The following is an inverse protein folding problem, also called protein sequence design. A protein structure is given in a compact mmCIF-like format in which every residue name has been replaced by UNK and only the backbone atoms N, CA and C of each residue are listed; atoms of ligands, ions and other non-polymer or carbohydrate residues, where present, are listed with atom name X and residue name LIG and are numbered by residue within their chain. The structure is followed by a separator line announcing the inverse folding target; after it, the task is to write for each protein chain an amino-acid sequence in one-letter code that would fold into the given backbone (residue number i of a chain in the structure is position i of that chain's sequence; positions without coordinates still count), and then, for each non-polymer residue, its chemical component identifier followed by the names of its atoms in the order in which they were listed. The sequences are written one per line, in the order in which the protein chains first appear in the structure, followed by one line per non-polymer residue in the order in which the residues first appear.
data_IF_983619551373
#
_entry.id   IF_983619551373
#
_cell.length_a   1.000
_cell.length_b   1.000
_cell.length_c   1.000
_cell.angle_alpha   90.00
_cell.angle_beta   90.00
_cell.angle_gamma   90.00
#
_symmetry.space_group_name_H-M   'P 1'
#
loop_
_entity.id
_entity.type
_entity.pdbx_description
1 polymer ?
#
# COMPACT_ATOMS: atom_id res chain seq x y z
N UNK A 1 -13.89 15.22 0.79
CA UNK A 1 -12.93 15.96 -0.24
C UNK A 1 -12.99 17.90 -0.14
N UNK A 2 -12.19 18.37 0.13
CA UNK A 2 -12.37 19.88 0.11
C UNK A 2 -11.95 20.17 -1.86
N UNK A 3 -12.95 21.07 -2.40
CA UNK A 3 -12.72 21.80 -3.81
C UNK A 3 -11.92 22.48 -3.61
N UNK A 4 -10.78 22.95 -3.86
CA UNK A 4 -9.89 24.14 -4.31
C UNK A 4 -11.02 25.49 -5.20
N UNK A 5 -11.05 26.36 -4.88
CA UNK A 5 -11.68 27.45 -5.53
C UNK A 5 -10.40 28.50 -5.74
N UNK A 6 -9.84 27.65 -7.13
CA UNK A 6 -9.06 28.49 -7.65
C UNK A 6 -9.79 29.85 -8.51
N UNK A 7 -9.79 31.06 -8.01
CA UNK A 7 -9.94 32.06 -8.84
C UNK A 7 -8.67 32.83 -9.55
N UNK A 8 -9.32 33.07 -11.15
CA UNK A 8 -8.90 33.28 -11.74
C UNK A 8 -8.20 34.91 -11.96
N UNK A 9 -6.74 35.19 -12.05
CA UNK A 9 -6.54 36.87 -11.87
C UNK A 9 -6.82 37.53 -10.89
N UNK A 10 -5.67 37.26 -10.16
CA UNK A 10 -4.10 38.58 -10.21
C UNK A 10 -4.64 39.32 -9.21
N UNK A 11 -5.73 39.84 -8.42
CA UNK A 11 -5.51 41.05 -7.19
C UNK A 11 -5.86 40.62 -6.01
N UNK A 12 -6.37 39.23 -5.59
CA UNK A 12 -6.76 38.99 -4.19
C UNK A 12 -6.08 38.19 -2.95
N UNK A 13 -5.05 38.77 -2.77
CA UNK A 13 -4.47 38.50 -1.46
C UNK A 13 -5.46 37.95 -0.25
N UNK A 14 -6.59 38.57 -0.43
CA UNK A 14 -7.35 38.70 0.50
C UNK A 14 -7.95 36.86 0.53
N UNK A 15 -7.66 36.29 -0.22
CA UNK A 15 -8.23 34.77 -0.70
C UNK A 15 -7.12 33.69 -0.71
N UNK A 16 -6.00 34.05 -0.35
CA UNK A 16 -4.77 33.25 -0.53
C UNK A 16 -4.86 32.29 0.54
N UNK A 17 -4.82 31.32 0.58
CA UNK A 17 -4.59 29.90 1.57
C UNK A 17 -6.19 30.02 1.78
N UNK A 18 -7.55 30.08 1.69
CA UNK A 18 -8.81 29.88 1.93
C UNK A 18 -9.12 28.33 1.00
N UNK A 19 -9.32 27.68 2.31
CA UNK A 19 -9.56 26.37 1.86
C UNK A 19 -11.33 26.11 2.15
N UNK A 20 -11.96 25.41 1.30
CA UNK A 20 -13.81 25.03 1.69
C UNK A 20 -13.39 23.84 1.69
N UNK A 21 -14.13 23.56 2.91
CA UNK A 21 -14.15 21.93 3.23
C UNK A 21 -15.95 21.53 3.72
N UNK A 22 -16.38 20.52 3.24
CA UNK A 22 -17.62 20.14 3.99
C UNK A 22 -17.59 19.58 5.50
N UNK A 23 -18.21 19.96 6.20
CA UNK A 23 -17.63 18.87 7.54
C UNK A 23 -18.78 18.79 8.16
N UNK A 24 -19.94 17.54 8.09
CA UNK A 24 -21.69 17.77 8.67
C UNK A 24 -22.23 18.22 7.82
N UNK A 25 -22.10 18.20 6.37
CA UNK A 25 -22.94 19.19 5.34
C UNK A 25 -23.01 19.94 5.17
N UNK A 26 -21.82 21.05 5.98
CA UNK A 26 -21.83 22.53 6.23
C UNK A 26 -20.59 22.98 5.81
N UNK A 27 -20.25 23.74 4.64
CA UNK A 27 -19.23 24.24 4.03
C UNK A 27 -18.10 25.06 5.73
N UNK A 28 -16.91 24.22 5.83
CA UNK A 28 -15.76 24.79 6.76
C UNK A 28 -14.73 25.56 6.32
N UNK A 29 -14.81 27.51 6.22
CA UNK A 29 -13.55 27.40 5.90
C UNK A 29 -12.22 27.68 6.46
N UNK A 30 -11.13 27.34 6.07
CA UNK A 30 -9.82 27.38 7.04
C UNK A 30 -8.38 27.83 5.95
N UNK A 31 -7.90 28.91 6.63
CA UNK A 31 -7.14 29.49 6.25
C UNK A 31 -5.36 28.63 6.72
N UNK A 32 -4.63 28.58 5.50
CA UNK A 32 -3.80 27.18 5.89
C UNK A 32 -3.73 26.40 7.28
N UNK A 33 -5.28 25.31 7.38
CA UNK A 33 -5.45 24.88 8.00
C UNK A 33 -6.06 25.16 9.38
N UNK A 34 -6.20 26.63 9.40
CA UNK A 34 -6.61 26.86 10.58
C UNK A 34 -8.40 27.18 10.14
N UNK A 35 -9.31 27.13 11.31
CA UNK A 35 -10.83 27.36 10.87
C UNK A 35 -10.88 28.67 10.88
N UNK A 36 -11.37 29.62 9.87
CA UNK A 36 -11.72 31.15 10.22
C UNK A 36 -12.75 31.21 11.08
N UNK A 37 -12.58 32.33 12.15
CA UNK A 37 -13.91 32.81 12.54
C UNK A 37 -15.05 33.22 11.62
N UNK A 38 -16.16 33.03 12.70
CA UNK A 38 -17.52 33.44 12.36
C UNK A 38 -17.98 34.55 11.50
N UNK A 39 -16.53 35.76 11.84
CA UNK A 39 -17.53 37.46 11.39
C UNK A 39 -16.37 37.12 10.10
N UNK A 40 -14.52 36.13 10.14
CA UNK A 40 -14.32 36.56 8.67
C UNK A 40 -15.63 35.83 7.89
N UNK A 41 -16.02 34.59 8.02
CA UNK A 41 -17.14 33.98 6.98
C UNK A 41 -17.84 34.67 6.80
N UNK A 42 -18.30 35.24 7.56
CA UNK A 42 -19.28 36.71 7.12
C UNK A 42 -18.62 37.50 6.29
N UNK A 43 -17.79 37.81 6.14
CA UNK A 43 -17.14 38.67 5.33
C UNK A 43 -16.72 38.13 4.00
N UNK A 44 -16.06 36.62 4.07
CA UNK A 44 -15.86 35.86 3.14
C UNK A 44 -17.34 35.65 2.08
N UNK A 45 -18.58 35.34 3.00
CA UNK A 45 -19.64 35.43 2.44
C UNK A 45 -20.35 36.34 1.70
N UNK A 46 -20.05 37.68 2.28
CA UNK A 46 -19.98 39.18 1.57
C UNK A 46 -19.35 39.49 0.26
N UNK A 47 -18.40 39.49 0.47
CA UNK A 47 -17.22 39.54 -0.91
C UNK A 47 -17.59 38.24 -1.85
N UNK A 48 -18.20 37.00 -1.78
CA UNK A 48 -18.51 36.36 -2.81
C UNK A 48 -19.43 36.83 -3.46
N UNK A 49 -20.87 37.37 -2.31
CA UNK A 49 -21.97 37.91 -2.38
C UNK A 49 -22.23 39.07 -3.30
N UNK A 50 -21.04 40.37 -3.47
CA UNK A 50 -21.00 41.25 -3.53
C UNK A 50 -20.15 41.76 -4.73
N UNK A 51 -20.65 41.56 -6.01
CA UNK A 51 -20.41 41.82 -7.44
C UNK A 51 -18.78 42.34 -7.63
N UNK A 52 -18.07 41.26 -7.16
CA UNK A 52 -16.54 40.85 -7.71
C UNK A 52 -17.19 40.15 -9.09
N UNK A 53 -16.15 40.46 -10.05
CA UNK A 53 -16.71 39.82 -11.26
C UNK A 53 -15.62 38.77 -11.57
N UNK A 54 -15.83 37.60 -10.71
CA UNK A 54 -15.53 35.97 -10.32
C UNK A 54 -16.05 35.76 -11.65
N UNK A 55 -15.17 35.48 -12.63
CA UNK A 55 -15.56 34.62 -13.56
C UNK A 55 -15.65 33.68 -13.29
N UNK A 56 -16.38 32.93 -12.97
CA UNK A 56 -16.30 31.50 -12.62
C UNK A 56 -16.81 31.12 -14.28
N UNK A 57 -15.84 29.84 -14.70
CA UNK A 57 -16.28 29.40 -16.01
C UNK A 57 -16.58 28.12 -15.85
N UNK A 58 -16.58 27.31 -15.26
CA UNK A 58 -16.81 26.09 -14.71
C UNK A 58 -16.85 25.58 -13.61
N UNK A 59 -18.21 24.59 -12.80
CA UNK A 59 -18.65 24.59 -11.85
C UNK A 59 -18.71 22.42 -11.80
N UNK A 60 -18.30 22.09 -11.11
CA UNK A 60 -19.00 20.86 -10.83
C UNK A 60 -19.27 20.36 -9.29
N UNK A 61 -20.33 19.39 -9.83
CA UNK A 61 -21.57 18.74 -8.86
C UNK A 61 -21.32 17.82 -8.04
N UNK A 62 -20.77 17.83 -7.28
CA UNK A 62 -20.83 16.06 -6.55
C UNK A 62 -22.29 15.80 -6.23
N UNK A 63 -22.57 14.50 -6.90
CA UNK A 63 -24.15 13.90 -6.23
C UNK A 63 -23.43 12.51 -5.73
N UNK A 64 -23.76 12.54 -4.18
CA UNK A 64 -24.26 11.45 -3.51
C UNK A 64 -24.79 10.61 -4.04
N UNK A 65 -24.28 9.45 -4.68
CA UNK A 65 -25.35 8.47 -4.75
C UNK A 65 -26.56 7.80 -3.84
N UNK A 66 -26.30 7.94 -2.28
CA UNK A 66 -27.22 7.50 -1.43
C UNK A 66 -28.37 8.90 -0.73
N UNK A 67 -28.29 9.74 -1.77
CA UNK A 67 -29.17 10.99 -1.79
C UNK A 67 -28.78 12.09 -0.67
N UNK A 68 -27.92 11.63 0.11
CA UNK A 68 -27.72 12.87 1.29
C UNK A 68 -27.14 13.95 1.21
N UNK A 69 -26.47 14.64 0.15
CA UNK A 69 -26.58 16.07 -0.25
C UNK A 69 -27.30 16.40 -1.25
N UNK A 70 -27.66 17.56 -1.41
CA UNK A 70 -28.40 18.75 -2.08
C UNK A 70 -27.36 19.91 -2.66
N UNK A 71 -27.29 20.28 -4.40
CA UNK A 71 -26.31 21.50 -4.74
C UNK A 71 -26.59 22.36 -3.75
N UNK A 72 -25.00 23.06 -3.67
CA UNK A 72 -24.98 24.37 -3.41
C UNK A 72 -25.90 25.32 -4.09
N UNK A 73 -26.43 26.31 -3.09
CA UNK A 73 -27.09 27.34 -4.16
C UNK A 73 -26.11 28.21 -4.46
N UNK A 74 -25.65 28.77 -5.91
CA UNK A 74 -25.07 29.56 -6.15
C UNK A 74 -25.43 30.97 -6.92
N UNK A 75 -26.00 32.13 -5.78
CA UNK A 75 -26.38 33.19 -6.14
C UNK A 75 -25.45 34.33 -7.09
N UNK A 76 -25.92 35.02 -7.87
CA UNK A 76 -25.10 36.12 -8.38
C UNK A 76 -23.62 35.35 -9.50
N UNK A 77 -24.01 34.07 -9.57
CA UNK A 77 -22.80 33.92 -11.22
C UNK A 77 -23.56 34.03 -12.13
N UNK A 78 -22.40 35.10 -12.94
CA UNK A 78 -22.97 35.58 -14.34
C UNK A 78 -22.89 34.59 -15.74
N UNK A 79 -23.88 33.57 -16.15
CA UNK A 79 -23.63 32.71 -17.41
C UNK A 79 -23.17 33.28 -18.66
N UNK A 80 -21.83 32.93 -19.13
CA UNK A 80 -22.21 31.04 -19.04
C UNK A 80 -21.13 30.38 -18.58
N UNK A 81 -22.07 29.89 -17.91
CA UNK A 81 -21.07 28.55 -16.73
C UNK A 81 -20.64 26.90 -17.17
N UNK A 82 -20.20 26.64 -17.37
CA UNK A 82 -20.10 25.29 -17.87
C UNK A 82 -20.40 23.91 -16.52
N UNK A 83 -21.50 23.51 -16.23
CA UNK A 83 -20.98 22.50 -15.60
C UNK A 83 -20.64 21.35 -15.67
N UNK A 84 -20.23 20.28 -14.65
CA UNK A 84 -19.95 18.86 -14.66
C UNK A 84 -20.82 18.34 -13.28
N UNK A 85 -21.69 17.39 -14.12
CA UNK A 85 -21.90 16.01 -12.77
C UNK A 85 -20.85 15.29 -12.36
N UNK A 86 -20.53 15.27 -11.17
CA UNK A 86 -19.51 14.28 -10.75
C UNK A 86 -20.75 13.60 -9.73
N UNK A 87 -20.51 12.20 -10.06
CA UNK A 87 -21.08 10.88 -9.35
C UNK A 87 -20.37 10.39 -8.55
N UNK A 88 -20.71 10.15 -7.43
CA UNK A 88 -20.28 9.30 -6.35
C UNK A 88 -20.73 7.87 -6.93
N UNK A 89 -19.90 7.21 -5.79
CA UNK A 89 -20.24 5.52 -5.88
C UNK A 89 -20.22 5.16 -4.19
N UNK A 90 -20.90 5.87 -3.69
CA UNK A 90 -21.30 5.69 -2.17
C UNK A 90 -22.54 4.12 -2.44
N UNK A 91 -23.31 4.20 -3.47
CA UNK A 91 -24.08 3.42 -3.75
C UNK A 91 -23.41 1.71 -3.83
N UNK A 92 -22.17 1.85 -4.16
CA UNK A 92 -21.30 0.57 -4.49
C UNK A 92 -20.90 0.13 -3.43
N UNK A 93 -20.73 0.68 -2.48
CA UNK A 93 -20.47 -0.17 -0.84
C UNK A 93 -21.42 -1.21 -0.32
N UNK A 94 -22.93 -0.74 -1.23
CA UNK A 94 -24.18 -1.37 -0.54
C UNK A 94 -24.53 -2.66 -1.17
N UNK A 95 -23.88 -2.83 -2.76
CA UNK A 95 -24.00 -4.03 -3.19
C UNK A 95 -22.91 -4.46 -3.68
N UNK A 96 -22.72 -5.72 -4.56
CA UNK A 96 -21.47 -6.68 -5.15
C UNK A 96 -21.88 -6.32 -6.64
N UNK A 97 -23.19 -5.43 -7.34
CA UNK A 97 -22.93 -5.71 -8.67
C UNK A 97 -22.01 -4.92 -9.42
N UNK A 98 -21.57 -4.73 -10.35
CA UNK A 98 -20.46 -4.17 -11.29
C UNK A 98 -20.99 -3.02 -12.04
N UNK A 99 -23.02 -2.99 -11.59
CA UNK A 99 -23.68 -2.45 -12.61
C UNK A 99 -24.83 -1.89 -11.60
N UNK A 100 -25.17 -0.58 -11.42
CA UNK A 100 -26.50 -0.32 -10.91
C UNK A 100 -26.55 1.49 -11.59
N UNK A 101 -27.94 1.91 -11.16
CA UNK A 101 -28.30 2.81 -11.45
C UNK A 101 -28.35 3.59 -10.28
N UNK A 102 -28.66 5.03 -11.07
CA UNK A 102 -28.71 6.48 -10.00
C UNK A 102 -30.15 6.71 -10.76
N UNK A 103 -31.49 6.55 -9.17
CA UNK A 103 -32.52 7.45 -9.69
C UNK A 103 -32.68 8.89 -9.94
N UNK A 104 -33.53 9.09 -10.43
CA UNK A 104 -33.24 10.20 -11.52
C UNK A 104 -33.86 11.15 -10.32
N UNK A 105 -34.76 10.87 -9.11
CA UNK A 105 -35.03 11.52 -7.42
C UNK A 105 -33.80 12.36 -7.18
N UNK A 106 -32.40 11.51 -6.86
CA UNK A 106 -31.13 12.12 -6.40
C UNK A 106 -30.56 12.94 -7.34
N UNK A 107 -30.83 12.64 -8.90
CA UNK A 107 -30.09 13.80 -10.20
C UNK A 107 -31.04 15.06 -10.09
N UNK A 108 -32.68 15.01 -10.00
CA UNK A 108 -33.20 16.11 -10.14
C UNK A 108 -32.60 17.66 -9.46
N UNK A 109 -32.62 17.70 -8.26
CA UNK A 109 -32.32 18.46 -7.75
C UNK A 109 -30.83 19.18 -8.36
N UNK A 110 -30.26 19.10 -8.79
CA UNK A 110 -29.09 19.20 -9.16
C UNK A 110 -29.53 19.56 -10.40
N UNK A 111 -29.88 18.97 -11.44
CA UNK A 111 -30.00 19.22 -12.90
C UNK A 111 -31.37 20.79 -12.77
N UNK A 112 -31.85 20.94 -11.76
CA UNK A 112 -33.25 21.66 -11.57
C UNK A 112 -32.25 22.81 -11.27
N UNK A 113 -31.17 22.81 -10.52
CA UNK A 113 -30.16 24.39 -10.28
C UNK A 113 -29.64 24.65 -11.57
N UNK A 114 -29.07 23.34 -12.19
CA UNK A 114 -28.42 23.59 -13.49
C UNK A 114 -29.15 24.44 -14.27
N UNK A 115 -30.18 23.83 -14.71
CA UNK A 115 -31.04 24.86 -15.39
C UNK A 115 -31.92 26.04 -14.78
N UNK A 116 -32.24 26.18 -13.35
CA UNK A 116 -32.91 27.24 -13.39
C UNK A 116 -31.53 27.94 -13.21
N UNK A 117 -30.69 28.13 -12.82
CA UNK A 117 -29.27 29.43 -12.96
C UNK A 117 -28.92 29.10 -14.54
N UNK A 118 -29.41 28.78 -15.53
CA UNK A 118 -28.95 29.15 -16.90
C UNK A 118 -27.97 28.25 -17.06
N UNK A 119 -27.43 27.33 -16.32
CA UNK A 119 -25.74 26.73 -16.28
C UNK A 119 -25.85 26.14 -17.81
N UNK A 120 -24.66 25.29 -18.03
CA UNK A 120 -24.56 24.46 -19.35
C UNK A 120 -23.94 22.82 -18.85
N UNK A 121 -24.57 22.13 -19.17
CA UNK A 121 -23.69 20.80 -18.33
C UNK A 121 -23.44 20.39 -19.78
N UNK A 122 -22.17 20.48 -19.30
CA UNK A 122 -20.93 19.96 -20.85
C UNK A 122 -20.43 18.59 -20.28
N UNK A 123 -20.36 18.07 -19.11
CA UNK A 123 -20.14 16.55 -18.88
C UNK A 123 -20.43 15.93 -17.57
N UNK A 124 -20.55 14.87 -17.89
CA UNK A 124 -21.24 13.59 -16.99
C UNK A 124 -20.26 12.65 -16.52
N UNK A 125 -19.62 12.32 -15.21
CA UNK A 125 -18.43 12.02 -14.69
C UNK A 125 -18.59 10.69 -13.83
N UNK A 126 -18.30 9.80 -13.85
CA UNK A 126 -18.17 8.61 -12.55
C UNK A 126 -16.75 9.25 -11.65
N UNK A 127 -16.97 8.24 -10.81
CA UNK A 127 -14.95 7.65 -10.30
C UNK A 127 -13.99 7.59 -11.21
N UNK A 128 -12.92 6.70 -10.96
CA UNK A 128 -11.38 6.70 -12.00
C UNK A 128 -12.15 4.80 -12.57
N UNK A 129 -12.67 4.15 -11.48
CA UNK A 129 -13.12 2.73 -11.73
C UNK A 129 -14.05 2.67 -12.26
N UNK A 130 -15.32 3.63 -12.05
CA UNK A 130 -16.79 3.61 -12.48
C UNK A 130 -17.01 4.41 -13.52
N UNK A 131 -17.88 4.35 -14.73
CA UNK A 131 -18.19 4.92 -15.76
C UNK A 131 -19.50 5.29 -15.53
N UNK A 132 -19.94 6.73 -15.43
CA UNK A 132 -21.24 7.58 -15.39
C UNK A 132 -21.93 7.82 -16.90
N UNK A 133 -22.87 7.23 -16.96
CA UNK A 133 -23.69 6.74 -18.50
C UNK A 133 -25.65 7.59 -18.19
N UNK A 134 -25.41 8.83 -18.75
CA UNK A 134 -27.37 9.48 -18.71
C UNK A 134 -28.10 8.54 -19.63
N UNK A 135 -28.97 7.97 -18.75
CA UNK A 135 -30.42 7.52 -19.20
C UNK A 135 -31.09 8.62 -19.29
N UNK A 136 -31.84 8.85 -20.69
CA UNK A 136 -32.63 10.03 -21.49
C UNK A 136 -33.79 8.89 -21.73
N UNK A 137 -34.86 9.85 -21.60
CA UNK A 137 -36.10 9.86 -22.08
C UNK A 137 -36.23 10.26 -23.48
N UNK A 138 -37.54 9.81 -23.67
CA UNK A 138 -37.87 9.72 -25.22
C UNK A 138 -37.47 11.62 -25.44
N UNK A 139 -37.63 12.70 -24.78
CA UNK A 139 -37.20 13.75 -25.30
C UNK A 139 -35.73 14.37 -24.75
N UNK A 140 -34.95 13.53 -25.12
CA UNK A 140 -33.76 13.76 -24.60
C UNK A 140 -33.33 14.77 -23.15
N UNK A 141 -34.00 13.95 -22.42
CA UNK A 141 -34.06 14.81 -20.70
C UNK A 141 -33.61 13.61 -19.73
N UNK A 142 -32.44 13.52 -18.93
CA UNK A 142 -31.74 12.92 -18.00
C UNK A 142 -32.90 12.20 -17.27
N UNK A 143 -32.85 11.24 -16.95
CA UNK A 143 -33.86 10.93 -15.93
C UNK A 143 -33.34 9.76 -14.87
N UNK A 144 -32.12 9.34 -15.11
CA UNK A 144 -31.28 8.76 -14.37
C UNK A 144 -29.64 8.49 -14.96
N UNK A 145 -28.76 7.77 -14.17
CA UNK A 145 -27.70 7.46 -14.57
C UNK A 145 -27.07 6.00 -14.59
N UNK A 146 -26.79 5.31 -15.12
CA UNK A 146 -26.11 3.93 -15.06
C UNK A 146 -24.75 4.25 -14.70
N UNK A 147 -24.07 3.70 -13.98
CA UNK A 147 -22.62 3.25 -13.26
C UNK A 147 -22.48 1.86 -13.79
N UNK A 148 -21.71 1.90 -14.45
CA UNK A 148 -20.84 0.75 -14.88
C UNK A 148 -19.32 0.52 -14.38
N UNK A 149 -19.37 -1.00 -13.64
CA UNK A 149 -17.77 -0.58 -13.20
C UNK A 149 -16.59 -0.77 -14.05
N UNK A 150 -15.30 -0.39 -14.52
CA UNK A 150 -14.16 -0.52 -15.39
C UNK A 150 -13.53 -1.22 -14.51
N UNK A 151 -13.16 -2.54 -15.77
CA UNK A 151 -12.34 -3.69 -15.12
C UNK A 151 -11.05 -3.10 -14.59
N UNK A 152 -10.24 -3.62 -13.98
CA UNK A 152 -8.95 -3.15 -12.77
C UNK A 152 -7.89 -3.21 -13.63
N UNK A 153 -8.17 -4.60 -14.90
CA UNK A 153 -7.14 -4.70 -16.10
C UNK A 153 -6.84 -3.59 -16.69
N UNK A 154 -8.09 -2.41 -16.71
CA UNK A 154 -8.11 -1.66 -17.59
C UNK A 154 -6.92 -0.60 -17.66
N UNK A 155 -6.30 -0.35 -16.54
CA UNK A 155 -5.47 0.56 -15.72
C UNK A 155 -4.24 0.02 -15.79
N UNK A 156 -3.67 -1.14 -16.43
CA UNK A 156 -2.28 -2.06 -16.38
C UNK A 156 -2.17 -2.28 -18.44
N UNK A 157 -1.03 -2.39 -18.38
CA UNK A 157 -0.78 -3.28 -19.65
C UNK A 157 -0.73 -4.61 -19.22
N UNK A 158 -0.88 -5.30 -20.50
CA UNK A 158 -1.19 -7.00 -20.18
C UNK A 158 0.42 -7.39 -20.32
N UNK A 159 1.79 -6.79 -20.82
CA UNK A 159 2.79 -6.94 -20.32
C UNK A 159 3.46 -6.42 -19.16
N UNK A 160 2.45 -5.85 -18.57
CA UNK A 160 3.25 -5.78 -16.66
C UNK A 160 2.76 -6.81 -15.96
N UNK A 161 3.37 -6.41 -15.14
CA UNK A 161 4.09 -7.74 -13.85
C UNK A 161 2.56 -7.24 -13.03
N UNK A 162 1.91 -6.12 -13.14
CA UNK A 162 0.61 -6.49 -12.19
C UNK A 162 -0.64 -6.91 -13.22
N UNK A 163 -0.44 -7.00 -13.99
CA UNK A 163 -1.79 -7.26 -14.66
C UNK A 163 -2.06 -9.16 -14.19
N UNK A 164 -1.50 -9.93 -13.52
CA UNK A 164 -2.23 -11.37 -13.05
C UNK A 164 -3.12 -11.06 -11.86
N UNK A 165 -2.26 -9.53 -11.15
CA UNK A 165 -2.87 -9.64 -9.74
C UNK A 165 -4.10 -8.69 -10.31
N UNK A 166 -3.98 -7.71 -11.56
CA UNK A 166 -5.40 -7.09 -11.38
C UNK A 166 -6.26 -7.60 -11.97
N UNK A 167 -6.11 -8.84 -12.68
CA UNK A 167 -6.94 -10.00 -12.96
C UNK A 167 -7.58 -10.42 -12.36
N UNK A 168 -6.68 -11.07 -10.62
CA UNK A 168 -6.87 -12.00 -9.87
C UNK A 168 -8.50 -10.61 -9.02
N UNK A 169 -7.81 -9.61 -8.76
CA UNK A 169 -8.55 -8.30 -7.70
C UNK A 169 -9.84 -8.19 -8.84
N UNK A 170 -9.99 -8.27 -9.90
CA UNK A 170 -11.18 -7.92 -10.89
C UNK A 170 -12.03 -9.68 -10.52
N UNK A 171 -11.64 -10.38 -10.41
CA UNK A 171 -12.63 -11.68 -10.22
C UNK A 171 -12.94 -11.62 -8.88
N UNK A 172 -12.24 -11.60 -7.96
CA UNK A 172 -12.40 -11.18 -6.30
C UNK A 172 -13.59 -10.08 -6.14
N UNK A 173 -13.99 -9.44 -6.96
CA UNK A 173 -14.83 -7.99 -7.00
C UNK A 173 -16.15 -8.68 -6.90
N UNK A 174 -16.97 -8.33 -5.58
CA UNK A 174 -18.39 -9.17 -5.73
C UNK A 174 -18.56 -10.40 -5.23
N UNK A 175 -17.59 -10.95 -4.80
CA UNK A 175 -17.55 -12.61 -4.35
C UNK A 175 -18.06 -12.34 -2.74
N UNK A 176 -17.09 -11.22 -2.09
CA UNK A 176 -17.23 -11.15 -0.86
C UNK A 176 -18.51 -10.54 0.04
N UNK A 177 -18.82 -11.07 1.46
CA UNK A 177 -19.75 -10.32 2.10
C UNK A 177 -19.69 -9.14 1.75
N UNK A 178 -20.70 -8.04 2.16
CA UNK A 178 -20.45 -6.57 2.11
C UNK A 178 -20.30 -5.69 3.06
N UNK A 179 -19.65 -6.08 4.36
CA UNK A 179 -19.39 -6.00 5.35
C UNK A 179 -18.40 -6.41 5.56
N UNK A 180 -17.21 -7.10 4.82
CA UNK A 180 -16.29 -7.67 4.66
C UNK A 180 -15.02 -6.77 4.46
N UNK A 181 -13.62 -7.25 4.98
CA UNK A 181 -13.30 -6.24 5.30
C UNK A 181 -12.04 -6.28 3.93
N UNK A 182 -12.46 -7.19 2.59
CA UNK A 182 -12.12 -7.12 1.10
C UNK A 182 -13.03 -6.18 0.29
N UNK A 183 -14.12 -5.76 0.76
CA UNK A 183 -15.21 -5.20 1.00
C UNK A 183 -14.65 -3.37 0.85
N UNK A 184 -14.62 -3.09 2.28
CA UNK A 184 -13.83 -2.03 2.28
C UNK A 184 -12.71 -1.40 1.48
N UNK A 185 -11.80 -2.72 1.21
CA UNK A 185 -10.78 -2.46 0.18
C UNK A 185 -11.09 -1.71 -0.71
N UNK A 186 -12.14 -2.73 -1.64
CA UNK A 186 -12.89 -2.07 -2.98
C UNK A 186 -13.33 -1.01 -3.38
N UNK A 187 -13.90 -0.65 -1.75
CA UNK A 187 -14.89 0.67 -1.52
C UNK A 187 -13.74 1.82 -1.57
N UNK A 188 -12.41 1.71 -0.94
CA UNK A 188 -11.55 2.59 -1.39
C UNK A 188 -10.89 2.97 -2.45
N UNK A 189 -10.99 1.77 -3.42
CA UNK A 189 -10.55 1.82 -4.36
C UNK A 189 -11.31 2.17 -5.48
N UNK A 190 -13.13 2.20 -5.62
CA UNK A 190 -13.83 2.67 -5.82
C UNK A 190 -14.12 4.25 -5.64
N UNK A 191 -13.38 4.71 -4.56
CA UNK A 191 -13.34 6.13 -4.33
C UNK A 191 -12.66 7.13 -4.92
N UNK A 192 -11.76 6.47 -6.04
CA UNK A 192 -10.68 7.32 -6.34
C UNK A 192 -11.11 7.88 -7.75
N UNK A 193 -11.04 9.17 -7.77
CA UNK A 193 -11.67 10.37 -8.41
C UNK A 193 -10.84 10.43 -10.00
N UNK A 194 -11.20 10.54 -10.77
CA UNK A 194 -10.74 10.68 -12.57
C UNK A 194 -9.48 11.20 -12.35
N UNK A 195 -9.42 11.66 -12.03
CA UNK A 195 -7.68 12.79 -12.54
C UNK A 195 -7.11 12.34 -11.16
N UNK A 196 -6.90 11.28 -10.59
CA UNK A 196 -6.06 10.74 -9.63
C UNK A 196 -5.58 9.02 -9.97
N UNK A 197 -5.50 8.70 -11.44
CA UNK A 197 -4.76 7.67 -11.72
C UNK A 197 -3.35 6.94 -10.91
N UNK A 198 -2.67 7.65 -10.52
CA UNK A 198 -1.10 7.60 -9.57
C UNK A 198 -1.93 6.50 -8.25
N UNK A 199 -2.94 7.42 -7.45
CA UNK A 199 -3.25 6.56 -6.55
C UNK A 199 -3.88 5.03 -6.75
N UNK A 200 -4.26 4.79 -7.67
CA UNK A 200 -4.59 3.47 -8.10
C UNK A 200 -3.85 2.97 -8.44
N UNK A 201 -2.54 2.97 -9.59
CA UNK A 201 -1.41 2.24 -9.76
C UNK A 201 -0.45 1.95 -7.83
N UNK A 202 -0.59 3.29 -7.53
CA UNK A 202 0.14 3.10 -5.95
C UNK A 202 -0.59 1.69 -5.04
N UNK A 203 -1.79 2.25 -4.70
CA UNK A 203 -2.61 0.92 -4.78
C UNK A 203 -2.47 -0.40 -4.82
N UNK A 204 -2.35 -0.83 -6.37
CA UNK A 204 -1.62 -1.46 -6.56
C UNK A 204 -0.41 -2.36 -6.54
N UNK A 205 0.72 -1.84 -6.59
CA UNK A 205 2.10 -1.73 -5.99
C UNK A 205 1.64 -2.33 -4.65
N UNK A 206 1.58 -1.40 -3.83
CA UNK A 206 1.58 -1.64 -2.63
C UNK A 206 0.64 -3.22 -2.06
N UNK A 207 -0.54 -3.37 -2.87
CA UNK A 207 -0.98 -4.45 -2.73
C UNK A 207 -0.68 -5.53 -2.96
N UNK A 208 0.03 -5.92 -4.45
CA UNK A 208 1.34 -6.97 -4.47
C UNK A 208 1.75 -7.76 -3.61
N UNK A 209 2.11 -7.21 -3.17
CA UNK A 209 2.83 -8.21 -1.83
C UNK A 209 4.47 -8.23 -2.10
N UNK A 210 5.27 -7.34 -1.99
CA UNK A 210 6.83 -6.90 -2.53
C UNK A 210 7.63 -7.25 -1.52
N UNK A 211 6.52 -7.06 -0.11
CA UNK A 211 7.48 -7.91 0.51
C UNK A 211 7.68 -9.36 0.67
N UNK A 212 7.15 -9.92 0.53
CA UNK A 212 7.40 -11.54 -0.15
C UNK A 212 8.25 -11.91 -1.43
N UNK A 213 8.85 -10.74 -2.22
CA UNK A 213 9.75 -11.12 -3.19
C UNK A 213 11.08 -11.80 -3.26
N UNK A 214 11.64 -11.98 -1.88
CA UNK A 214 12.92 -12.05 -1.31
C UNK A 214 12.74 -12.75 -0.36
N UNK A 215 11.91 -13.20 -0.15
CA UNK A 215 11.44 -14.46 1.42
C UNK A 215 13.17 -15.18 1.32
N UNK A 216 13.67 -15.86 0.21
CA UNK A 216 14.59 -17.06 0.25
C UNK A 216 16.07 -16.76 0.38
N UNK A 217 15.91 -15.13 -0.03
CA UNK A 217 16.88 -14.85 -0.05
C UNK A 217 17.17 -14.56 1.77
N UNK A 218 16.24 -13.74 2.14
CA UNK A 218 16.34 -13.26 3.71
C UNK A 218 16.58 -14.62 4.53
N UNK A 219 15.71 -15.62 4.33
CA UNK A 219 16.41 -16.87 4.82
C UNK A 219 17.41 -17.55 5.00
N UNK A 220 18.16 -17.45 3.62
CA UNK A 220 19.60 -17.98 3.69
C UNK A 220 20.29 -16.74 3.92
N UNK A 221 20.26 -15.70 4.20
CA UNK A 221 20.74 -14.56 5.06
C UNK A 221 20.88 -14.88 6.36
N UNK A 222 20.09 -15.08 6.76
CA UNK A 222 19.84 -15.12 8.54
C UNK A 222 20.44 -16.79 8.78
N UNK A 223 20.24 -17.66 7.81
CA UNK A 223 21.02 -18.85 8.31
C UNK A 223 23.21 -18.65 8.01
N UNK A 224 23.17 -17.51 7.45
CA UNK A 224 24.52 -17.25 7.12
C UNK A 224 24.95 -16.60 8.64
N UNK A 225 24.36 -16.13 9.20
CA UNK A 225 24.68 -15.86 10.38
C UNK A 225 24.90 -16.66 11.48
N UNK A 226 24.51 -17.82 11.55
CA UNK A 226 25.03 -18.66 12.18
C UNK A 226 25.98 -19.51 11.55
N UNK A 227 26.14 -19.54 10.34
CA UNK A 227 27.35 -20.25 9.55
C UNK A 227 28.72 -19.00 9.72
N UNK A 228 28.40 -17.84 10.07
CA UNK A 228 29.50 -16.76 9.99
C UNK A 228 30.17 -17.45 11.60
N UNK A 229 29.34 -17.71 12.62
CA UNK A 229 29.88 -17.97 13.91
C UNK A 229 30.42 -19.29 14.07
N UNK A 230 30.13 -20.28 13.48
CA UNK A 230 30.61 -21.60 13.39
C UNK A 230 31.83 -21.24 12.90
N UNK A 231 32.04 -21.10 11.46
CA UNK A 231 33.08 -21.03 11.06
C UNK A 231 34.02 -19.91 12.31
N UNK A 232 33.77 -19.04 12.75
CA UNK A 232 34.72 -18.60 13.79
C UNK A 232 35.03 -19.21 14.95
N UNK A 233 33.96 -19.90 15.33
CA UNK A 233 34.49 -20.69 16.74
C UNK A 233 35.32 -22.31 16.31
N UNK A 234 35.30 -22.46 14.76
CA UNK A 234 36.14 -23.77 14.38
C UNK A 234 37.63 -22.92 14.07
N UNK A 235 37.76 -21.66 13.71
CA UNK A 235 39.17 -21.01 12.78
C UNK A 235 39.49 -20.47 14.05
N UNK A 236 38.99 -19.81 15.12
CA UNK A 236 39.38 -18.72 15.78
C UNK A 236 39.67 -18.70 17.30
N UNK A 237 39.17 -20.12 17.52
CA UNK A 237 39.24 -20.58 18.90
C UNK A 237 39.67 -22.08 19.03
N UNK A 238 41.36 -22.08 18.88
CA UNK A 238 41.92 -22.91 18.70
C UNK A 238 42.31 -23.66 20.56
N UNK A 239 41.93 -24.86 20.55
CA UNK A 239 42.01 -25.17 21.93
C UNK A 239 42.80 -26.50 21.33
N UNK A 240 43.77 -27.01 23.15
CA UNK A 240 44.65 -27.74 23.25
C UNK A 240 44.14 -28.97 23.04
N UNK A 241 42.77 -29.29 23.57
CA UNK A 241 42.07 -30.65 24.00
C UNK A 241 41.49 -31.00 22.44
N UNK A 242 41.74 -32.39 22.41
CA UNK A 242 41.51 -33.19 21.13
C UNK A 242 39.49 -33.23 21.58
N UNK A 243 39.15 -33.14 22.37
CA UNK A 243 38.03 -32.74 22.45
C UNK A 243 37.03 -31.01 23.12
N UNK A 244 36.86 -30.68 22.35
CA UNK A 244 36.23 -29.49 22.56
C UNK A 244 34.67 -29.24 22.08
N UNK A 245 34.32 -28.33 22.93
CA UNK A 245 32.65 -27.61 23.07
C UNK A 245 33.16 -26.37 22.95
N UNK A 246 32.89 -25.46 22.23
CA UNK A 246 32.67 -23.91 21.88
C UNK A 246 31.37 -23.50 22.18
N UNK A 247 31.21 -22.57 22.62
CA UNK A 247 29.70 -21.75 22.29
C UNK A 247 30.12 -20.22 21.97
N UNK A 248 29.22 -20.09 21.61
CA UNK A 248 29.14 -17.71 21.36
C UNK A 248 27.75 -17.91 21.41
N UNK A 249 27.47 -16.30 21.96
CA UNK A 249 26.32 -15.91 21.10
C UNK A 249 26.78 -14.61 20.57
N UNK A 250 25.84 -14.00 19.96
CA UNK A 250 26.24 -13.12 18.70
C UNK A 250 25.06 -12.17 18.82
N UNK A 251 25.07 -10.86 18.23
CA UNK A 251 23.86 -10.18 18.01
C UNK A 251 24.81 -9.35 16.86
N UNK A 252 23.63 -8.70 15.77
CA UNK A 252 24.14 -8.46 14.85
C UNK A 252 23.14 -7.52 14.10
N UNK A 253 23.43 -6.00 13.79
CA UNK A 253 22.75 -5.46 13.18
C UNK A 253 22.81 -5.03 11.13
N UNK A 254 22.48 -5.15 10.76
CA UNK A 254 22.73 -5.12 8.96
C UNK A 254 21.51 -4.29 8.50
N UNK A 255 21.89 -3.81 7.28
CA UNK A 255 20.87 -3.30 6.21
C UNK A 255 20.82 -3.85 4.79
N UNK A 256 19.89 -4.05 4.46
CA UNK A 256 19.85 -4.36 2.81
C UNK A 256 18.90 -3.67 2.31
N UNK A 257 19.90 -3.07 1.12
CA UNK A 257 19.34 -2.06 -0.32
C UNK A 257 20.05 -2.32 -0.91
N UNK A 258 18.60 -2.76 -2.04
CA UNK A 258 18.84 -2.77 -3.73
C UNK A 258 18.19 -2.06 -4.17
N UNK A 259 18.41 -1.79 -5.45
CA UNK A 259 17.88 -0.94 -7.24
C UNK A 259 17.03 -1.53 -7.43
N UNK A 260 17.02 -3.16 -7.10
CA UNK A 260 15.90 -3.80 -8.37
C UNK A 260 14.52 -3.80 -7.80
N UNK A 261 13.60 -2.71 -9.01
CA UNK A 261 12.31 -3.48 -8.95
C UNK A 261 11.66 -3.94 -8.65
N UNK A 262 10.44 -4.18 -7.28
CA UNK A 262 9.56 -4.95 -6.64
C UNK A 262 10.36 -5.55 -5.48
N UNK A 263 11.74 -5.22 -4.97
CA UNK A 263 12.24 -5.54 -3.76
C UNK A 263 12.51 -4.50 -2.77
N UNK A 264 11.96 -4.70 -1.49
CA UNK A 264 12.00 -3.75 -0.17
C UNK A 264 13.15 -3.65 0.20
N UNK A 265 13.73 -1.94 0.84
CA UNK A 265 14.81 -2.42 1.61
C UNK A 265 14.62 -3.00 2.88
N UNK A 266 15.26 -3.15 3.40
CA UNK A 266 14.89 -3.39 5.32
C UNK A 266 16.32 -3.44 5.78
N UNK A 267 15.51 -3.32 7.36
CA UNK A 267 17.00 -3.50 8.54
C UNK A 267 16.26 -4.35 9.26
N UNK A 268 18.19 -5.11 9.65
CA UNK A 268 17.68 -6.37 10.26
C UNK A 268 18.23 -6.11 11.37
N UNK A 269 17.88 -6.65 12.67
CA UNK A 269 18.27 -6.80 13.82
C UNK A 269 18.18 -8.48 14.54
N UNK A 270 19.18 -8.90 14.40
CA UNK A 270 19.39 -10.34 14.89
C UNK A 270 20.01 -10.90 15.80
N UNK A 271 19.84 -11.63 16.98
CA UNK A 271 20.48 -12.23 17.75
C UNK A 271 20.30 -13.90 18.13
N UNK A 272 21.80 -14.16 18.56
CA UNK A 272 21.70 -15.43 18.30
C UNK A 272 22.48 -16.60 19.63
N UNK A 273 22.77 -17.56 19.54
CA UNK A 273 24.28 -18.44 19.61
C UNK A 273 23.83 -19.28 18.55
N UNK A 274 25.52 -19.93 19.01
CA UNK A 274 26.48 -21.24 18.11
C UNK A 274 27.11 -21.87 18.86
N UNK A 275 26.92 -23.62 18.31
CA UNK A 275 27.97 -24.19 19.38
C UNK A 275 28.78 -25.04 17.84
N UNK A 276 29.44 -25.73 18.43
CA UNK A 276 30.35 -26.02 17.85
C UNK A 276 31.13 -27.54 19.03
N UNK A 277 30.83 -28.40 18.13
CA UNK A 277 31.86 -30.10 19.61
C UNK A 277 32.44 -30.22 18.50
N UNK A 278 33.79 -30.60 19.00
CA UNK A 278 34.67 -31.28 17.58
C UNK A 278 35.90 -32.24 18.86
N UNK A 279 35.46 -33.01 17.77
CA UNK A 279 37.27 -34.23 17.97
C UNK A 279 37.83 -34.37 17.36
N UNK A 280 39.44 -33.63 17.47
CA UNK A 280 40.42 -34.15 16.68
C UNK A 280 41.07 -35.27 16.78
N UNK A 281 41.05 -35.95 15.52
CA UNK A 281 41.94 -37.43 15.22
C UNK A 281 43.21 -37.23 15.60
N UNK A 282 43.67 -38.44 15.92
CA UNK A 282 45.35 -38.42 16.04
C UNK A 282 46.12 -38.07 15.10
N UNK A 283 45.67 -38.32 13.77
CA UNK A 283 46.17 -37.78 12.55
C UNK A 283 45.84 -36.32 12.46
N UNK A 284 46.84 -35.42 12.79
CA UNK A 284 46.87 -34.12 12.20
C UNK A 284 45.90 -33.40 11.13
N UNK A 285 44.79 -32.84 11.56
CA UNK A 285 43.91 -32.08 10.24
C UNK A 285 43.25 -32.70 9.74
N UNK A 286 42.56 -34.20 10.91
CA UNK A 286 41.83 -34.79 10.59
C UNK A 286 41.11 -34.46 12.11
N UNK A 287 39.38 -34.22 11.89
CA UNK A 287 38.69 -33.94 12.79
C UNK A 287 37.02 -34.15 12.13
N UNK A 288 36.05 -33.95 13.51
CA UNK A 288 35.13 -34.63 13.14
C UNK A 288 33.87 -34.18 14.22
N UNK A 289 32.78 -33.29 14.07
CA UNK A 289 32.05 -32.60 15.07
C UNK A 289 30.42 -32.61 14.39
N UNK A 290 30.08 -31.92 15.07
CA UNK A 290 28.39 -31.76 14.64
C UNK A 290 28.38 -29.84 15.79
N UNK A 291 27.65 -29.31 14.77
CA UNK A 291 26.62 -28.08 15.35
C UNK A 291 25.57 -27.41 15.00
N UNK A 292 25.26 -27.17 16.18
CA UNK A 292 23.63 -26.55 16.21
C UNK A 292 24.06 -24.63 16.71
N UNK A 293 22.70 -23.75 15.86
CA UNK A 293 22.85 -22.40 16.44
C UNK A 293 21.14 -22.51 16.10
N UNK A 294 20.97 -20.92 16.87
CA UNK A 294 19.87 -20.49 16.80
C UNK A 294 19.27 -19.13 16.91
N UNK A 295 18.96 -18.41 16.00
CA UNK A 295 18.95 -16.71 15.64
C UNK A 295 17.41 -16.90 15.46
N UNK A 296 17.25 -15.79 15.80
CA UNK A 296 16.35 -14.99 16.11
C UNK A 296 16.21 -13.66 14.91
N UNK A 297 15.17 -12.89 14.33
CA UNK A 297 15.71 -11.97 13.22
C UNK A 297 14.84 -11.33 13.10
N UNK A 298 14.89 -9.96 13.94
CA UNK A 298 13.46 -8.61 13.75
C UNK A 298 14.06 -7.60 12.09
N UNK A 299 13.34 -8.26 11.53
CA UNK A 299 13.40 -7.52 10.02
C UNK A 299 12.23 -6.78 10.08
N UNK A 300 12.83 -5.08 9.54
CA UNK A 300 11.41 -3.92 9.05
C UNK A 300 11.84 -3.41 8.07
N UNK A 301 11.19 -3.63 7.45
CA UNK A 301 10.79 -2.90 5.69
C UNK A 301 10.24 -1.51 5.68
N UNK A 302 11.73 -0.92 4.66
CA UNK A 302 11.25 0.38 4.77
C UNK A 302 10.05 0.74 3.53
N UNK A 303 9.15 -0.05 3.19
CA UNK A 303 8.19 0.30 2.62
C UNK A 303 7.12 1.37 3.71
N UNK A 304 6.01 2.19 3.10
CA UNK A 304 5.23 3.23 3.41
C UNK A 304 4.47 2.45 4.58
N UNK A 305 4.19 1.18 4.87
CA UNK A 305 3.61 1.05 5.97
C UNK A 305 4.95 0.38 7.11
N UNK A 306 5.93 0.46 7.34
CA UNK A 306 6.52 -0.17 7.69
C UNK A 306 6.26 -1.58 8.34
N UNK A 307 6.17 -2.20 7.56
CA UNK A 307 6.07 -3.92 7.33
C UNK A 307 7.11 -4.36 7.98
N UNK A 308 6.96 -5.60 8.84
CA UNK A 308 7.48 -6.46 9.89
C UNK A 308 7.68 -7.58 9.54
N UNK A 309 9.10 -8.66 9.97
CA UNK A 309 9.34 -9.98 9.69
C UNK A 309 9.79 -10.27 10.94
N UNK A 310 9.19 -11.53 11.82
CA UNK A 310 10.10 -11.87 13.05
C UNK A 310 10.26 -13.09 12.68
N UNK A 311 11.87 -13.71 12.51
CA UNK A 311 11.83 -14.78 12.30
C UNK A 311 12.90 -15.51 13.14
N UNK A 312 12.71 -16.76 13.68
CA UNK A 312 13.46 -17.68 14.15
C UNK A 312 13.64 -18.83 13.66
N UNK A 313 15.02 -19.13 13.51
CA UNK A 313 15.58 -20.46 12.74
C UNK A 313 16.33 -21.33 13.66
N UNK A 314 16.32 -22.02 13.69
CA UNK A 314 17.32 -23.22 14.11
C UNK A 314 17.54 -24.40 12.89
N UNK A 315 19.20 -24.72 12.84
CA UNK A 315 19.80 -25.02 12.43
C UNK A 315 21.28 -26.02 12.85
N UNK A 316 21.01 -26.98 12.47
CA UNK A 316 21.99 -28.11 12.71
C UNK A 316 22.78 -28.63 11.48
N UNK A 317 24.40 -29.02 12.09
CA UNK A 317 24.85 -29.83 10.51
C UNK A 317 26.02 -30.86 10.95
N UNK A 318 26.41 -31.66 10.74
CA UNK A 318 27.33 -32.61 10.95
C UNK A 318 28.86 -31.98 9.81
N UNK A 319 29.94 -32.40 10.19
CA UNK A 319 31.16 -32.27 9.64
C UNK A 319 32.43 -33.60 10.27
N UNK A 320 32.55 -33.81 8.97
CA UNK A 320 34.27 -33.97 9.00
C UNK A 320 35.54 -33.39 8.01
N UNK A 321 36.25 -33.50 8.48
CA UNK A 321 37.88 -33.02 7.69
C UNK A 321 38.90 -33.75 7.72
N UNK A 322 39.54 -33.71 7.42
CA UNK A 322 40.37 -35.04 6.59
C UNK A 322 41.38 -34.65 5.88
N UNK A 323 42.72 -34.70 5.77
CA UNK A 323 43.76 -34.00 5.79
C UNK A 323 44.36 -35.26 4.77
N UNK A 324 45.08 -35.41 3.33
CA UNK A 324 45.25 -36.33 2.45
C UNK A 324 47.01 -36.85 3.21
N UNK A 325 46.92 -37.92 3.00
CA UNK A 325 47.63 -39.31 3.46
C UNK A 325 48.75 -39.03 3.50
N UNK A 326 49.74 -38.29 2.97
CA UNK A 326 51.07 -37.88 2.74
C UNK A 326 51.83 -36.32 3.63
N UNK A 327 50.38 -35.85 3.79
CA UNK A 327 50.89 -34.12 4.46
C UNK A 327 50.77 -34.48 5.62
N UNK A 328 52.08 -34.26 6.17
CA UNK A 328 52.60 -34.11 7.14
C UNK A 328 52.16 -32.82 8.52
N UNK A 329 52.11 -32.01 7.50
CA UNK A 329 51.77 -30.51 7.83
C UNK A 329 50.24 -30.25 7.85
N UNK A 330 49.10 -30.94 7.19
CA UNK A 330 47.70 -30.40 7.30
C UNK A 330 47.73 -29.44 6.77
N UNK A 331 48.47 -29.24 5.89
CA UNK A 331 48.06 -27.71 4.50
C UNK A 331 47.33 -27.88 3.69
N UNK A 332 46.98 -29.37 3.28
CA UNK A 332 45.32 -29.32 2.59
C UNK A 332 44.63 -30.17 3.42
N UNK A 333 43.26 -29.74 3.33
CA UNK A 333 42.13 -30.68 4.65
C UNK A 333 41.22 -30.35 3.03
N UNK A 334 40.32 -31.34 3.30
CA UNK A 334 39.25 -31.31 2.95
C UNK A 334 37.72 -31.91 3.92
N UNK A 335 36.64 -30.64 3.67
CA UNK A 335 35.86 -30.73 5.25
C UNK A 335 34.77 -31.26 4.45
N UNK A 336 33.93 -32.16 4.28
CA UNK A 336 32.11 -32.56 4.24
C UNK A 336 31.50 -32.48 5.06
N UNK A 337 30.46 -31.65 4.92
CA UNK A 337 29.50 -31.50 6.20
C UNK A 337 28.26 -32.18 5.36
N UNK A 338 26.73 -31.83 6.01
CA UNK A 338 25.50 -31.58 6.02
C UNK A 338 25.48 -30.80 7.17
N UNK A 339 24.13 -30.25 6.41
CA UNK A 339 23.17 -28.93 7.36
C UNK A 339 21.86 -29.28 7.20
N UNK A 340 21.02 -29.22 7.96
CA UNK A 340 19.61 -28.71 7.98
C UNK A 340 19.05 -27.99 8.67
N UNK A 341 18.10 -27.20 8.31
CA UNK A 341 17.52 -25.74 9.33
C UNK A 341 15.97 -26.00 8.90
N UNK A 342 15.39 -25.26 9.97
CA UNK A 342 13.92 -24.88 10.37
C UNK A 342 14.18 -23.66 10.56
N UNK A 343 12.83 -22.85 10.01
CA UNK A 343 12.34 -21.40 10.30
C UNK A 343 11.06 -21.17 10.69
N UNK A 344 10.71 -20.60 11.56
CA UNK A 344 9.41 -20.02 11.80
C UNK A 344 8.94 -18.31 11.19
N UNK A 345 8.47 -17.63 10.54
CA UNK A 345 8.10 -16.31 9.80
C UNK A 345 6.98 -16.24 10.50
N UNK A 346 6.82 -14.40 11.40
CA UNK A 346 5.58 -14.20 11.45
C UNK A 346 6.06 -12.99 10.66
N UNK A 347 5.15 -12.45 9.79
CA UNK A 347 4.90 -11.32 8.89
C UNK A 347 3.59 -10.36 9.04
N UNK A 348 4.22 -9.37 9.72
CA UNK A 348 3.09 -8.15 9.65
C UNK A 348 2.91 -7.34 8.22
N UNK A 349 2.60 -7.53 7.49
CA UNK A 349 2.66 -7.13 6.52
C UNK A 349 1.82 -5.15 6.62
N UNK A 350 2.50 -4.39 6.22
CA UNK A 350 0.99 -2.98 6.50
C UNK A 350 1.27 -2.43 4.69
N UNK A 351 0.09 -1.96 4.25
CA UNK A 351 0.22 -1.38 2.63
C UNK A 351 -0.50 -0.25 3.00
N UNK A 352 -0.44 1.21 2.13
CA UNK A 352 -1.73 1.57 1.71
C UNK A 352 -2.49 1.81 0.49
N UNK A 353 -3.30 1.97 1.10
CA UNK A 353 -4.61 1.42 -0.30
C UNK A 353 -5.28 3.18 -0.13
N UNK A 354 -5.04 4.02 -0.79
CA UNK A 354 -5.38 5.20 -1.51
C UNK A 354 -5.06 6.26 -0.29
N UNK A 355 -6.11 6.38 1.00
CA UNK A 355 -5.68 7.15 2.64
C UNK A 355 -5.56 6.41 3.46
N UNK A 356 -5.79 4.86 3.25
CA UNK A 356 -5.75 4.34 4.50
C UNK A 356 -4.37 3.08 4.66
N UNK A 357 -4.07 2.17 6.15
CA UNK A 357 -3.09 1.78 5.84
C UNK A 357 -3.61 0.31 6.15
N UNK A 358 -4.10 -0.32 5.79
CA UNK A 358 -4.42 -2.37 5.57
C UNK A 358 -3.34 -3.03 6.51
N UNK A 359 -3.69 -4.25 7.27
CA UNK A 359 -2.67 -5.21 7.49
C UNK A 359 -2.98 -6.28 7.46
N UNK A 360 -2.05 -7.01 6.70
CA UNK A 360 -1.86 -8.39 7.20
C UNK A 360 -1.26 -9.23 7.31
N UNK A 361 -1.58 -10.30 7.82
CA UNK A 361 -0.36 -10.96 8.97
C UNK A 361 -0.38 -12.66 8.24
N UNK A 362 0.60 -12.88 7.90
CA UNK A 362 0.73 -14.52 7.57
C UNK A 362 1.99 -15.09 8.69
N UNK A 363 1.34 -16.25 8.88
CA UNK A 363 2.91 -16.99 9.45
C UNK A 363 2.99 -18.58 8.59
N UNK A 364 4.56 -18.56 8.55
CA UNK A 364 4.94 -19.34 7.37
C UNK A 364 6.57 -20.41 7.99
N UNK A 365 6.77 -21.64 7.85
CA UNK A 365 7.78 -22.57 7.98
C UNK A 365 8.40 -22.72 6.71
N UNK A 366 9.78 -22.88 7.20
CA UNK A 366 10.63 -23.05 6.00
C UNK A 366 11.52 -24.03 5.91
N UNK A 367 11.99 -24.59 5.76
CA UNK A 367 12.99 -26.25 6.00
C UNK A 367 13.77 -26.60 4.97
N UNK A 368 15.35 -26.63 5.09
CA UNK A 368 16.02 -27.11 3.77
C UNK A 368 17.19 -27.79 4.46
#
# INVERSE_FOLDING_TARGET
KGQEVRGASGTDKEFEGIKISIKNGEPVFSRNGVPVSDSEVAEISKLIGKESNIGLSDIGFYVDTLGRTKPIDIDGATPPINSQLIIGTEYSEMTNSKYWVVKGDVIKPFLDQITGRNFKLTSLAGSLTWMATPILNSYGEMTGVAMAKVPYTSFVKKTDNAWNFTDGLEQRYGVNALDSREKLLFNKLNSIGNNEPVLLTQAFDEMMGHQYANVQQRIHRTGRLIDKEISHLSKEWETKSRQSNKIKAFGMKDEYSTDTAGIIDYDSNAYGFAYLHENEGIKLGNSSGWYAGAVHDKLQFKDIGKSKENRTMLKAGVFKTMSPAKDHNGSLQWKVSGEGYVTRNDMHRKYLVVDEIFNAKSDYTSYG
#
